data_IF_574590797072
#
_entry.id   IF_574590797072
#
_cell.length_a   1.000
_cell.length_b   1.000
_cell.length_c   1.000
_cell.angle_alpha   90.00
_cell.angle_beta   90.00
_cell.angle_gamma   90.00
#
_symmetry.space_group_name_H-M   'P 1'
#
loop_
_entity.id
_entity.type
_entity.pdbx_description
1 polymer ?
#
# COMPACT_ATOMS: atom_id res chain seq x y z
N UNK A 1 10.74 -21.70 -9.31
CA UNK A 1 11.26 -21.18 -8.12
C UNK A 1 10.38 -19.87 -7.94
N UNK A 2 10.27 -18.68 -8.71
CA UNK A 2 9.24 -17.36 -7.96
C UNK A 2 7.91 -18.18 -7.26
N UNK A 3 7.60 -18.91 -8.65
CA UNK A 3 5.97 -19.52 -8.46
C UNK A 3 5.78 -19.87 -7.03
N UNK A 4 6.76 -20.85 -7.00
CA UNK A 4 6.59 -21.61 -5.87
C UNK A 4 6.96 -20.73 -4.70
N UNK A 5 7.51 -19.94 -4.74
CA UNK A 5 7.47 -18.91 -3.43
C UNK A 5 6.59 -18.24 -3.48
N UNK A 6 5.77 -17.71 -3.96
CA UNK A 6 4.31 -16.72 -3.91
C UNK A 6 3.35 -17.91 -3.73
N UNK A 7 3.30 -19.41 -4.30
CA UNK A 7 1.71 -20.11 -3.73
C UNK A 7 1.86 -20.53 -2.36
N UNK A 8 3.37 -20.33 -1.81
CA UNK A 8 3.53 -20.99 -0.34
C UNK A 8 3.49 -19.22 0.68
N UNK A 9 3.59 -18.14 0.32
CA UNK A 9 3.44 -17.04 1.20
C UNK A 9 2.04 -16.83 1.44
N UNK A 10 0.91 -17.44 0.21
CA UNK A 10 0.17 -17.23 0.15
C UNK A 10 -0.71 -18.64 1.42
N UNK A 11 -0.47 -19.63 0.49
CA UNK A 11 -0.75 -20.50 1.54
C UNK A 11 -0.50 -20.31 3.15
N UNK A 12 0.69 -20.00 3.41
CA UNK A 12 1.13 -19.70 4.75
C UNK A 12 -0.18 -18.78 5.66
N UNK A 13 0.14 -17.31 4.44
CA UNK A 13 -1.16 -16.23 5.01
C UNK A 13 -2.29 -16.38 5.35
N UNK A 14 -3.04 -17.38 4.55
CA UNK A 14 -4.25 -18.43 4.44
C UNK A 14 -5.09 -18.92 5.61
N UNK A 15 -4.03 -19.49 6.25
CA UNK A 15 -3.93 -20.28 7.41
C UNK A 15 -3.99 -19.24 8.65
N UNK A 16 -4.00 -17.89 8.67
CA UNK A 16 -4.33 -16.98 9.59
C UNK A 16 -5.04 -15.98 8.85
N UNK A 17 -6.53 -16.02 7.82
CA UNK A 17 -6.93 -15.00 6.67
C UNK A 17 -7.01 -14.11 7.17
N UNK A 18 -8.21 -13.80 7.75
CA UNK A 18 -8.09 -12.32 8.33
C UNK A 18 -6.72 -11.45 8.42
N UNK A 19 -6.03 -11.98 9.52
CA UNK A 19 -4.81 -11.02 9.36
C UNK A 19 -4.10 -11.37 8.25
N UNK A 20 -4.23 -11.91 7.55
CA UNK A 20 -3.33 -12.14 6.04
C UNK A 20 -3.98 -10.62 5.01
N UNK A 21 -5.29 -10.83 4.90
CA UNK A 21 -5.94 -9.83 3.82
C UNK A 21 -5.70 -8.07 4.54
N UNK A 22 -5.89 -8.09 5.99
CA UNK A 22 -5.36 -6.33 6.59
C UNK A 22 -4.21 -6.54 6.09
N UNK A 23 -2.74 -7.28 6.42
CA UNK A 23 -1.96 -7.06 6.13
C UNK A 23 -1.35 -6.71 4.44
N UNK A 24 -2.30 -7.11 3.63
CA UNK A 24 -2.45 -7.27 1.77
C UNK A 24 -2.66 -5.79 2.12
N UNK A 25 -3.98 -5.19 3.11
CA UNK A 25 -4.25 -4.06 2.91
C UNK A 25 -3.91 -3.16 3.29
N UNK A 26 -2.56 -3.03 4.32
CA UNK A 26 -1.69 -2.42 4.62
C UNK A 26 -1.08 -2.62 3.42
N UNK A 27 -0.23 -3.23 2.87
CA UNK A 27 0.46 -3.21 1.95
C UNK A 27 -0.05 -1.77 0.56
N UNK A 28 -0.84 -2.50 0.25
CA UNK A 28 -1.98 -1.29 -0.40
C UNK A 28 -1.59 0.14 -0.34
N UNK A 29 -1.93 0.79 1.09
CA UNK A 29 -1.83 1.68 1.32
C UNK A 29 -0.45 2.23 1.83
N UNK A 30 0.38 1.48 1.80
CA UNK A 30 1.78 1.63 1.85
C UNK A 30 2.70 1.89 0.77
N UNK A 31 1.75 1.14 -0.47
CA UNK A 31 1.95 1.76 -2.17
C UNK A 31 1.84 2.98 -2.40
N UNK A 32 0.03 3.06 -2.11
CA UNK A 32 -0.64 4.49 -2.12
C UNK A 32 0.23 5.47 -1.16
N UNK A 33 0.75 5.89 -0.05
CA UNK A 33 1.59 6.19 0.45
C UNK A 33 3.29 7.16 -0.49
N UNK A 34 3.42 5.94 -0.89
CA UNK A 34 4.90 5.75 -1.72
C UNK A 34 5.05 6.59 -2.64
N UNK A 35 3.79 6.18 -3.47
CA UNK A 35 3.17 7.18 -4.84
C UNK A 35 3.03 8.43 -4.52
N UNK A 36 2.41 8.93 -3.54
CA UNK A 36 2.09 10.35 -2.83
C UNK A 36 3.32 11.01 -2.46
N UNK A 37 4.38 10.21 -2.02
CA UNK A 37 5.92 10.85 -1.69
C UNK A 37 6.74 10.97 -2.60
N UNK A 38 6.89 10.49 -3.78
CA UNK A 38 6.98 10.29 -5.45
C UNK A 38 6.57 11.67 -6.36
N UNK A 39 5.13 11.54 -5.84
CA UNK A 39 4.37 12.21 -6.87
C UNK A 39 5.03 14.18 -6.15
N UNK A 40 5.01 13.86 -4.74
CA UNK A 40 5.26 15.74 -3.93
C UNK A 40 6.88 15.40 -4.69
N UNK A 41 7.35 15.34 -5.05
CA UNK A 41 9.04 15.22 -5.64
C UNK A 41 9.39 14.61 -6.86
N UNK A 42 8.31 15.06 -7.67
CA UNK A 42 7.95 14.42 -8.80
C UNK A 42 8.60 15.73 -9.73
N UNK A 43 9.97 15.31 -10.75
CA UNK A 43 10.47 16.19 -12.02
C UNK A 43 9.52 17.41 -12.83
N UNK A 44 8.34 16.69 -12.68
CA UNK A 44 7.24 17.01 -13.96
C UNK A 44 5.45 17.07 -12.95
N UNK A 45 5.10 18.18 -13.49
CA UNK A 45 3.61 18.48 -13.05
C UNK A 45 3.13 16.33 -13.32
N UNK A 46 2.75 16.76 -15.09
CA UNK A 46 2.59 15.17 -15.07
C UNK A 46 2.72 14.24 -14.77
N UNK A 47 4.20 13.50 -14.55
CA UNK A 47 4.59 12.35 -13.59
C UNK A 47 3.75 12.17 -12.21
N UNK A 48 4.02 13.91 -11.72
CA UNK A 48 2.79 13.85 -10.11
C UNK A 48 1.86 13.76 -10.37
N UNK A 49 0.45 14.35 -11.10
CA UNK A 49 -0.39 14.16 -11.40
C UNK A 49 -0.92 12.22 -11.55
N UNK A 50 -0.13 11.61 -12.26
CA UNK A 50 -0.18 10.02 -12.84
C UNK A 50 0.41 9.29 -11.04
N UNK A 51 1.32 9.77 -11.01
CA UNK A 51 1.08 9.03 -9.66
C UNK A 51 0.41 9.21 -8.23
N UNK A 52 0.06 10.39 -8.72
CA UNK A 52 -1.14 10.82 -7.68
C UNK A 52 -2.65 9.93 -7.67
N UNK A 53 -2.70 9.94 -9.17
CA UNK A 53 -3.81 8.99 -9.44
C UNK A 53 -4.10 7.56 -9.12
N UNK A 54 -2.70 6.95 -9.17
CA UNK A 54 -2.04 5.78 -8.92
C UNK A 54 -2.25 5.74 -7.41
N UNK A 55 -1.71 6.45 -6.36
CA UNK A 55 -2.05 6.48 -5.43
C UNK A 55 -3.70 6.37 -4.98
N UNK A 56 -4.15 7.04 -5.53
CA UNK A 56 -5.84 7.25 -5.34
C UNK A 56 -6.61 5.51 -5.45
N UNK A 57 -5.62 5.04 -6.47
CA UNK A 57 -6.51 3.30 -7.03
C UNK A 57 -5.27 2.56 -5.60
N UNK A 58 -4.00 1.77 -5.42
CA UNK A 58 -3.85 1.50 -4.40
C UNK A 58 -4.57 1.74 -3.32
N UNK A 59 -4.54 3.38 -2.85
CA UNK A 59 -5.98 3.62 -1.62
C UNK A 59 -7.22 3.02 -1.64
N UNK A 60 -7.71 2.45 -2.93
CA UNK A 60 -8.79 1.74 -3.11
C UNK A 60 -8.95 0.81 -2.93
N UNK A 61 -7.75 -0.28 -3.46
CA UNK A 61 -7.36 -1.70 -2.79
C UNK A 61 -7.55 -1.78 -1.62
N UNK A 62 -6.48 -0.77 -1.30
CA UNK A 62 -6.16 -1.14 0.14
C UNK A 62 -7.73 -1.13 1.45
N UNK A 63 -9.11 -0.36 0.38
CA UNK A 63 -10.15 -0.20 1.18
C UNK A 63 -11.10 -1.63 0.91
N UNK A 64 -10.79 -1.78 -0.51
CA UNK A 64 -11.58 -3.18 -0.65
C UNK A 64 -10.72 -4.43 0.33
N UNK A 65 -9.59 -4.50 0.30
CA UNK A 65 -9.19 -5.59 1.37
C UNK A 65 -9.74 -5.36 2.71
N UNK A 66 -9.56 -4.25 3.27
CA UNK A 66 -10.02 -3.62 4.52
C UNK A 66 -11.28 -4.13 4.79
N UNK A 67 -12.12 -3.62 3.85
CA UNK A 67 -13.40 -3.60 4.09
C UNK A 67 -14.08 -5.57 4.39
N UNK A 68 -12.79 -6.13 3.66
CA UNK A 68 -13.53 -7.88 3.29
C UNK A 68 -13.14 -8.00 5.06
N UNK A 69 -12.22 -7.72 5.78
CA UNK A 69 -10.93 -8.05 6.90
C UNK A 69 -11.77 -7.93 7.97
N UNK A 70 -12.83 -6.54 7.52
CA UNK A 70 -13.15 -6.34 8.78
C UNK A 70 -14.90 -6.35 8.63
N UNK A 71 -15.23 -6.75 7.23
CA UNK A 71 -16.79 -7.21 6.85
C UNK A 71 -17.28 -8.22 7.53
N UNK A 72 -16.29 -9.63 7.80
CA UNK A 72 -16.05 -11.38 8.01
C UNK A 72 -16.62 -11.18 9.73
N UNK A 73 -16.60 -9.88 10.41
CA UNK A 73 -16.42 -9.57 12.06
C UNK A 73 -18.25 -9.27 11.91
N UNK A 74 -18.88 -8.72 11.06
CA UNK A 74 -20.21 -8.41 11.12
C UNK A 74 -21.22 -8.50 10.37
N UNK A 75 -22.09 -9.91 11.15
CA UNK A 75 -23.83 -9.37 10.67
C UNK A 75 -24.10 -8.16 10.71
N UNK A 76 -25.14 -7.84 10.20
CA UNK A 76 -25.73 -6.23 9.49
C UNK A 76 -26.40 -5.24 10.75
N UNK A 77 -25.30 -4.35 11.51
CA UNK A 77 -26.07 -3.55 12.04
C UNK A 77 -25.36 -2.53 12.64
N UNK A 78 -25.43 -1.54 12.89
CA UNK A 78 -24.52 -0.52 13.56
C UNK A 78 -23.41 0.20 13.06
N UNK A 79 -22.72 0.01 12.44
CA UNK A 79 -21.51 0.23 12.48
C UNK A 79 -21.62 1.40 11.34
N UNK A 80 -22.08 1.23 10.33
CA UNK A 80 -21.95 2.48 9.45
C UNK A 80 -22.94 4.00 10.09
N UNK A 81 -23.87 3.79 11.24
CA UNK A 81 -24.20 4.01 12.41
C UNK A 81 -23.15 4.83 12.76
N UNK A 82 -22.64 4.12 13.06
CA UNK A 82 -21.07 4.11 14.41
C UNK A 82 -19.92 5.14 13.48
N UNK A 83 -19.73 4.87 11.83
CA UNK A 83 -19.37 5.78 11.09
C UNK A 83 -19.28 6.89 10.94
N UNK A 84 -20.72 7.26 10.69
CA UNK A 84 -21.23 8.74 11.15
C UNK A 84 -21.12 9.62 12.44
N UNK A 85 -21.52 8.59 13.10
CA UNK A 85 -20.93 9.44 14.85
C UNK A 85 -19.46 9.54 14.62
N UNK A 86 -18.35 9.30 14.31
CA UNK A 86 -17.30 9.16 14.92
C UNK A 86 -16.40 10.10 13.79
N UNK A 87 -16.98 10.59 12.68
CA UNK A 87 -17.09 11.64 11.80
C UNK A 87 -17.90 12.37 10.96
N UNK A 88 -17.98 13.47 11.73
CA UNK A 88 -19.05 14.41 11.67
C UNK A 88 -18.28 15.91 10.84
N UNK A 89 -19.06 16.35 9.54
CA UNK A 89 -18.14 17.48 9.08
C UNK A 89 -19.54 18.51 8.73
N UNK A 90 -19.68 19.79 9.85
CA UNK A 90 -20.55 20.85 9.60
C UNK A 90 -19.68 21.83 9.15
N UNK A 91 -20.68 22.81 8.27
CA UNK A 91 -20.37 23.70 7.49
C UNK A 91 -20.73 24.88 8.31
N UNK A 92 -20.06 26.12 8.68
CA UNK A 92 -20.49 27.51 9.14
C UNK A 92 -20.56 28.53 8.53
N UNK A 93 -20.68 29.64 8.86
CA UNK A 93 -20.00 30.79 8.41
C UNK A 93 -18.51 30.85 8.59
N UNK A 94 -18.25 30.42 9.69
CA UNK A 94 -16.41 30.55 10.13
C UNK A 94 -15.54 29.71 9.17
N UNK A 95 -15.95 28.40 8.58
CA UNK A 95 -15.52 27.20 7.85
C UNK A 95 -16.02 26.37 8.16
N UNK A 96 -15.32 25.19 7.92
CA UNK A 96 -15.62 23.59 7.59
C UNK A 96 -15.50 23.23 8.98
N UNK A 97 -15.76 22.42 9.68
CA UNK A 97 -15.74 21.73 11.33
C UNK A 97 -15.46 20.21 10.99
N UNK A 98 -14.43 19.95 10.98
CA UNK A 98 -14.06 18.25 11.04
C UNK A 98 -14.03 17.88 12.64
N UNK A 99 -14.91 17.20 12.72
CA UNK A 99 -14.98 16.40 14.10
C UNK A 99 -14.86 15.15 14.20
N UNK A 100 -13.89 14.63 14.91
CA UNK A 100 -13.29 12.74 14.94
C UNK A 100 -13.60 12.26 16.14
N UNK A 101 -14.52 11.31 16.85
CA UNK A 101 -14.78 10.79 17.89
C UNK A 101 -14.17 8.98 18.15
N UNK A 102 -13.70 9.06 19.58
CA UNK A 102 -13.12 7.34 19.60
C UNK A 102 -14.50 7.04 19.71
N UNK A 103 -14.40 5.21 20.00
CA UNK A 103 -15.89 4.54 19.85
C UNK A 103 -16.43 5.00 21.68
N UNK A 104 -15.28 5.47 22.20
CA UNK A 104 -15.88 5.65 23.80
C UNK A 104 -16.21 6.94 23.76
N UNK A 105 -16.91 7.84 22.89
CA UNK A 105 -17.10 9.07 23.14
C UNK A 105 -15.53 10.28 22.86
N UNK A 106 -14.95 9.89 22.82
CA UNK A 106 -13.60 11.00 23.18
C UNK A 106 -13.26 11.82 21.74
N UNK A 107 -13.14 12.83 21.68
CA UNK A 107 -12.89 13.62 21.09
C UNK A 107 -10.95 13.76 20.67
N UNK A 108 -11.21 13.22 19.89
CA UNK A 108 -9.70 12.78 19.13
C UNK A 108 -9.04 13.97 18.51
N UNK A 109 -9.84 14.71 17.29
CA UNK A 109 -9.74 15.81 16.74
C UNK A 109 -11.08 16.70 16.25
N UNK A 110 -10.79 17.77 17.01
CA UNK A 110 -11.40 19.24 16.52
C UNK A 110 -11.22 20.50 15.79
N UNK A 111 -11.26 20.17 14.86
CA UNK A 111 -10.20 21.42 13.94
C UNK A 111 -11.50 22.26 13.27
N UNK A 112 -10.86 23.70 13.43
CA UNK A 112 -11.56 24.50 12.19
C UNK A 112 -10.72 24.87 11.03
N UNK A 113 -11.25 24.22 9.64
CA UNK A 113 -11.01 25.15 9.06
C UNK A 113 -11.44 26.10 8.48
N UNK A 114 -10.50 27.41 8.82
CA UNK A 114 -10.70 28.34 8.23
C UNK A 114 -10.27 29.26 7.35
N UNK A 115 -9.62 28.33 6.19
CA UNK A 115 -8.61 28.99 5.19
C UNK A 115 -9.29 28.50 3.68
N UNK A 116 -9.73 29.13 2.78
CA UNK A 116 -9.80 29.38 1.31
C UNK A 116 -8.48 29.02 0.51
N UNK A 117 -7.75 28.55 1.34
CA UNK A 117 -6.20 29.30 0.36
C UNK A 117 -5.31 28.24 0.75
N UNK A 118 -5.82 27.50 1.24
CA UNK A 118 -4.28 26.74 1.57
C UNK A 118 -4.46 25.23 1.60
N UNK A 119 -2.98 24.61 0.73
CA UNK A 119 -2.90 23.20 0.36
C UNK A 119 -3.06 22.20 1.67
N UNK A 120 -4.09 21.71 1.60
CA UNK A 120 -4.46 20.35 2.27
C UNK A 120 -4.13 20.21 3.76
N UNK A 121 -5.80 19.60 4.05
CA UNK A 121 -5.71 18.93 5.39
C UNK A 121 -4.61 17.82 5.85
N UNK A 122 -3.68 18.20 7.04
CA UNK A 122 -2.64 17.06 7.60
C UNK A 122 -3.61 16.19 8.51
N UNK A 123 -4.03 14.83 7.93
CA UNK A 123 -4.12 13.79 8.45
C UNK A 123 -3.22 13.16 9.39
N UNK A 124 -3.42 13.31 10.46
CA UNK A 124 -2.79 12.43 11.15
C UNK A 124 -3.73 10.87 11.33
N UNK A 125 -3.02 9.99 11.14
CA UNK A 125 -3.82 8.88 11.08
C UNK A 125 -3.23 7.88 12.67
N UNK A 126 -4.00 7.43 13.47
CA UNK A 126 -3.84 6.69 14.36
C UNK A 126 -4.18 5.51 14.20
N UNK A 127 -3.42 4.05 13.68
CA UNK A 127 -4.03 3.08 13.16
C UNK A 127 -4.39 1.96 14.38
N UNK A 128 -4.27 2.45 15.83
CA UNK A 128 -4.51 1.75 16.60
C UNK A 128 -5.76 1.03 16.63
N UNK A 129 -5.88 -0.14 16.65
CA UNK A 129 -6.69 -1.01 17.09
C UNK A 129 -6.06 -2.48 16.81
N UNK A 130 -4.75 -2.96 16.86
CA UNK A 130 -4.44 -4.42 16.62
C UNK A 130 -3.34 -4.74 16.57
N UNK A 131 -2.59 -3.45 17.50
CA UNK A 131 -1.73 -4.04 18.64
C UNK A 131 -0.15 -4.52 17.91
N UNK A 132 0.09 -3.66 17.01
CA UNK A 132 1.54 -3.33 16.64
C UNK A 132 1.61 -1.22 16.45
N UNK A 133 2.32 -0.64 17.17
CA UNK A 133 2.80 0.01 16.11
C UNK A 133 4.00 0.22 15.77
N UNK A 134 3.31 1.41 14.54
CA UNK A 134 4.81 1.55 13.74
C UNK A 134 4.59 3.28 14.29
N UNK A 135 5.32 3.48 14.88
CA UNK A 135 5.91 4.63 15.90
C UNK A 135 7.36 4.89 14.78
N UNK A 136 6.69 5.90 13.82
CA UNK A 136 7.71 6.60 13.46
C UNK A 136 7.31 8.07 12.74
N UNK A 137 8.67 8.60 12.88
CA UNK A 137 8.04 9.77 11.73
C UNK A 137 7.71 9.47 10.70
N UNK A 138 6.83 10.45 9.94
CA UNK A 138 6.13 10.58 8.70
C UNK A 138 7.27 10.35 7.84
N UNK A 139 8.67 10.19 7.62
CA UNK A 139 10.20 10.24 7.12
C UNK A 139 10.60 9.08 6.74
N UNK A 140 10.38 7.60 7.45
CA UNK A 140 10.81 6.40 7.74
C UNK A 140 10.21 5.63 6.94
N UNK A 141 9.95 6.01 5.47
CA UNK A 141 9.60 4.80 4.78
C UNK A 141 10.98 3.81 4.30
N UNK A 142 11.81 4.32 4.47
CA UNK A 142 13.67 4.18 4.60
C UNK A 142 13.40 3.07 6.30
N UNK A 143 11.77 2.76 6.99
CA UNK A 143 11.94 1.95 7.75
C UNK A 143 11.79 0.28 7.32
N UNK A 144 11.06 0.28 6.15
CA UNK A 144 10.91 -1.13 5.33
C UNK A 144 12.36 -1.12 4.48
N UNK A 145 13.19 -0.67 4.07
CA UNK A 145 14.14 -1.38 3.42
C UNK A 145 15.25 -1.35 4.20
N UNK A 146 15.05 -0.94 5.50
CA UNK A 146 15.92 -1.43 7.05
C UNK A 146 15.60 -2.16 7.22
N UNK A 147 14.25 -2.72 7.60
CA UNK A 147 13.78 -3.93 8.49
C UNK A 147 13.94 -5.26 7.81
N UNK A 148 13.16 -4.94 6.87
CA UNK A 148 13.27 -6.69 6.27
C UNK A 148 15.07 -7.05 5.64
N UNK A 149 15.17 -8.36 6.01
CA UNK A 149 16.60 -8.36 5.17
C UNK A 149 16.56 -8.50 3.49
N UNK A 150 15.44 -9.22 3.01
CA UNK A 150 15.19 -9.15 1.12
C UNK A 150 14.90 -7.54 0.96
N UNK A 151 14.38 -6.31 1.90
CA UNK A 151 14.26 -5.02 1.27
C UNK A 151 15.59 -4.21 1.69
N UNK A 152 16.42 -4.89 2.29
CA UNK A 152 18.10 -4.45 2.87
C UNK A 152 18.75 -4.90 1.05
N UNK A 153 18.74 -6.18 0.86
CA UNK A 153 19.38 -6.76 -0.13
C UNK A 153 18.43 -6.07 -1.66
N UNK A 154 17.24 -5.60 -1.84
CA UNK A 154 17.13 -5.28 -2.51
C UNK A 154 17.22 -3.65 -2.78
N UNK A 155 17.41 -2.75 -1.79
CA UNK A 155 18.13 -1.40 -2.23
C UNK A 155 19.26 -1.41 -2.28
N UNK A 156 20.23 -2.52 -1.64
CA UNK A 156 21.67 -2.70 -0.96
C UNK A 156 22.19 -1.79 0.09
N UNK A 157 21.00 -1.86 1.33
CA UNK A 157 21.28 -0.75 2.04
C UNK A 157 21.16 0.28 2.35
N UNK A 158 20.64 1.02 0.69
CA UNK A 158 20.20 2.31 0.43
C UNK A 158 18.74 2.46 0.83
N UNK A 159 18.72 3.97 0.10
CA UNK A 159 17.30 4.62 1.39
C UNK A 159 16.15 4.66 -0.68
N UNK A 160 15.22 4.49 -0.58
CA UNK A 160 14.78 4.29 -1.88
C UNK A 160 14.64 5.90 -2.43
N UNK A 161 15.05 6.66 -1.92
CA UNK A 161 15.26 8.35 -2.41
C UNK A 161 16.21 8.32 -3.03
N UNK A 162 17.05 7.49 -2.74
CA UNK A 162 18.38 7.80 -3.35
C UNK A 162 18.63 7.53 -5.02
N UNK A 163 17.67 6.86 -5.11
CA UNK A 163 17.86 6.23 -6.60
C UNK A 163 17.44 7.27 -7.04
N UNK A 164 17.66 7.40 -8.66
CA UNK A 164 17.48 7.97 -10.05
C UNK A 164 15.88 8.03 -10.31
N UNK A 165 15.32 8.69 -10.96
CA UNK A 165 14.12 8.78 -11.67
C UNK A 165 13.60 7.47 -12.78
N UNK A 166 14.76 7.17 -13.24
CA UNK A 166 14.51 5.63 -14.16
C UNK A 166 14.43 4.52 -13.29
N UNK A 167 15.13 4.59 -12.24
CA UNK A 167 15.52 3.65 -11.40
C UNK A 167 14.42 3.44 -10.52
N UNK A 168 13.61 4.64 -10.12
CA UNK A 168 12.44 4.83 -9.18
C UNK A 168 11.28 3.76 -10.02
N UNK A 169 10.84 4.37 -11.22
CA UNK A 169 10.05 4.33 -12.51
C UNK A 169 10.45 2.87 -12.81
N UNK A 170 11.43 2.13 -12.83
CA UNK A 170 11.27 0.96 -13.32
C UNK A 170 11.50 -0.30 -12.02
N UNK A 171 11.87 -0.01 -10.55
CA UNK A 171 11.58 -0.49 -9.90
C UNK A 171 10.37 -0.77 -9.47
N UNK A 172 9.41 0.71 -9.53
CA UNK A 172 8.06 0.47 -9.46
C UNK A 172 6.65 -0.17 -10.22
N UNK A 173 7.37 -0.71 -11.77
CA UNK A 173 6.74 -1.23 -12.69
C UNK A 173 7.33 -2.86 -12.54
N UNK A 174 8.67 -3.07 -11.87
CA UNK A 174 8.62 -4.67 -11.77
C UNK A 174 8.26 -4.92 -10.55
N UNK A 175 8.06 -3.95 -9.32
CA UNK A 175 6.90 -4.55 -8.55
C UNK A 175 5.51 -4.77 -8.86
N UNK A 176 5.12 -3.74 -9.64
CA UNK A 176 3.42 -4.08 -10.14
C UNK A 176 3.41 -5.37 -10.91
N UNK A 177 4.48 -5.66 -11.28
CA UNK A 177 4.45 -6.97 -12.14
C UNK A 177 4.13 -8.37 -11.09
N UNK A 178 5.45 -7.81 -10.01
CA UNK A 178 5.38 -8.97 -9.06
C UNK A 178 3.83 -9.17 -7.98
N UNK A 179 3.55 -7.84 -7.93
CA UNK A 179 2.04 -8.15 -7.01
C UNK A 179 0.78 -8.13 -8.18
N UNK A 180 0.95 -8.27 -9.29
CA UNK A 180 -0.13 -8.72 -10.41
C UNK A 180 -0.17 -9.85 -10.41
N UNK A 181 1.26 -10.89 -10.24
CA UNK A 181 1.31 -12.63 -10.25
C UNK A 181 0.66 -13.05 -9.66
N UNK A 182 1.23 -12.75 -8.11
CA UNK A 182 0.72 -12.85 -6.67
C UNK A 182 -0.56 -12.17 -6.34
N UNK A 183 -1.70 -11.38 -6.45
CA UNK A 183 -3.07 -11.12 -6.99
C UNK A 183 -3.74 -12.99 -7.86
N UNK A 184 -2.96 -12.72 -8.50
CA UNK A 184 -3.00 -13.50 -9.80
C UNK A 184 -3.48 -14.71 -9.28
N UNK A 185 -1.96 -15.38 -8.84
CA UNK A 185 -2.31 -16.81 -7.72
C UNK A 185 -3.03 -16.53 -7.07
N UNK A 186 -3.68 -15.57 -6.18
CA UNK A 186 -4.83 -15.73 -4.71
C UNK A 186 -5.95 -15.70 -5.53
N UNK A 187 -6.28 -15.12 -6.68
CA UNK A 187 -7.62 -14.87 -7.31
C UNK A 187 -8.00 -16.35 -7.69
N UNK A 188 -7.05 -17.28 -8.46
CA UNK A 188 -7.33 -18.99 -8.87
C UNK A 188 -7.09 -19.89 -7.39
N UNK A 189 -6.09 -19.60 -6.16
CA UNK A 189 -6.39 -20.34 -4.93
C UNK A 189 -8.04 -20.38 -4.72
N UNK A 190 -8.12 -18.82 -4.36
CA UNK A 190 -9.51 -18.37 -3.29
C UNK A 190 -10.60 -18.31 -4.77
N UNK A 191 -10.88 -19.01 -5.52
CA UNK A 191 -11.45 -18.67 -6.90
C UNK A 191 -13.31 -19.29 -6.03
N UNK A 192 -13.93 -18.32 -6.78
CA UNK A 192 -15.17 -17.94 -5.78
C UNK A 192 -15.75 -17.54 -4.55
N UNK A 193 -14.87 -17.05 -4.12
CA UNK A 193 -14.78 -16.27 -2.94
C UNK A 193 -14.52 -14.50 -2.92
N UNK A 194 -15.13 -13.66 -1.85
CA UNK A 194 -15.03 -12.36 -2.17
C UNK A 194 -13.61 -12.16 -2.48
N UNK A 195 -12.33 -12.78 -2.10
CA UNK A 195 -11.08 -12.72 -1.63
C UNK A 195 -10.61 -12.41 -3.17
N UNK A 196 -11.20 -13.60 -3.67
CA UNK A 196 -10.87 -14.42 -5.16
C UNK A 196 -11.41 -13.24 -6.13
N UNK A 197 -12.75 -12.41 -5.54
CA UNK A 197 -12.64 -11.68 -6.65
C UNK A 197 -12.54 -10.26 -6.50
N UNK A 198 -11.80 -9.71 -5.20
CA UNK A 198 -11.52 -8.73 -5.20
C UNK A 198 -9.69 -8.89 -5.63
N UNK A 199 -9.05 -9.78 -5.50
CA UNK A 199 -7.67 -9.88 -5.94
C UNK A 199 -7.94 -10.10 -7.74
N UNK A 200 -8.87 -10.48 -8.10
CA UNK A 200 -8.89 -10.22 -9.48
C UNK A 200 -9.38 -9.28 -10.45
N UNK A 201 -9.65 -8.00 -9.26
CA UNK A 201 -10.19 -6.87 -10.01
C UNK A 201 -8.84 -6.21 -9.83
N UNK A 202 -7.91 -6.43 -8.70
CA UNK A 202 -6.55 -6.12 -8.91
C UNK A 202 -5.79 -6.55 -9.89
N UNK A 203 -5.68 -7.56 -10.03
CA UNK A 203 -4.57 -7.75 -11.14
C UNK A 203 -5.01 -7.13 -12.41
N UNK A 204 -6.31 -6.20 -12.91
CA UNK A 204 -6.24 -5.92 -14.25
C UNK A 204 -5.56 -4.25 -13.61
N UNK A 205 -6.11 -3.72 -12.41
CA UNK A 205 -5.58 -2.51 -12.18
C UNK A 205 -4.02 -2.51 -12.39
N UNK A 206 -3.09 -3.69 -11.21
CA UNK A 206 -2.12 -3.92 -11.21
C UNK A 206 -1.21 -3.97 -12.69
N UNK A 207 -1.84 -4.79 -13.59
CA UNK A 207 -1.16 -4.38 -15.02
C UNK A 207 -1.49 -3.24 -15.81
N UNK A 208 -2.32 -2.90 -15.51
CA UNK A 208 -2.51 -1.26 -16.29
C UNK A 208 -1.33 -0.17 -15.41
N UNK A 209 -1.09 -0.37 -14.18
CA UNK A 209 -0.07 0.06 -13.67
C UNK A 209 0.99 -0.17 -13.94
N UNK A 210 1.39 -1.08 -14.06
CA UNK A 210 2.63 -1.72 -15.16
C UNK A 210 3.34 -1.03 -16.31
N UNK A 211 2.05 -0.96 -17.20
CA UNK A 211 2.41 -0.49 -18.47
C UNK A 211 2.36 0.83 -18.10
N UNK A 212 1.76 1.67 -17.62
CA UNK A 212 1.93 3.11 -17.09
C UNK A 212 3.05 3.54 -16.72
N UNK A 213 3.40 2.69 -16.57
CA UNK A 213 4.62 2.87 -15.34
C UNK A 213 6.11 2.69 -16.35
N UNK A 214 5.78 1.75 -16.66
CA UNK A 214 6.86 1.82 -18.23
C UNK A 214 7.24 2.59 -19.24
N UNK A 215 5.26 3.10 -19.38
CA UNK A 215 5.46 4.43 -20.98
C UNK A 215 6.20 5.32 -19.90
N UNK A 216 6.21 5.84 -19.24
CA UNK A 216 6.69 6.84 -18.25
C UNK A 216 8.38 6.25 -18.46
N UNK A 217 8.22 5.64 -17.88
CA UNK A 217 10.26 5.30 -17.83
C UNK A 217 11.11 5.62 -19.64
N UNK A 218 10.05 5.87 -20.55
CA UNK A 218 10.97 6.27 -21.91
C UNK A 218 11.48 7.48 -21.62
N UNK A 219 10.31 8.32 -21.00
CA UNK A 219 11.28 9.60 -20.74
C UNK A 219 12.25 10.11 -20.19
N UNK A 220 12.63 9.21 -19.02
CA UNK A 220 13.35 9.55 -17.96
C UNK A 220 14.88 8.42 -18.47
N UNK A 221 14.87 7.15 -19.45
CA UNK A 221 15.87 6.11 -20.07
C UNK A 221 15.45 5.85 -21.53
N UNK A 222 17.32 6.09 -22.04
CA UNK A 222 17.23 5.97 -23.35
C UNK A 222 17.30 4.47 -23.40
N UNK A 223 16.94 3.63 -22.35
CA UNK A 223 17.44 1.77 -22.77
C UNK A 223 16.35 1.65 -21.56
N UNK A 224 14.94 1.76 -21.34
CA UNK A 224 13.84 1.29 -20.76
C UNK A 224 14.23 -0.09 -19.97
N UNK A 225 14.06 -1.00 -20.95
CA UNK A 225 14.16 -2.48 -20.85
C UNK A 225 15.67 -2.88 -19.91
N UNK A 226 16.50 -2.30 -19.83
CA UNK A 226 17.84 -2.57 -19.31
C UNK A 226 17.44 -2.05 -17.90
N UNK A 227 17.13 -1.32 -17.56
CA UNK A 227 16.97 -0.64 -16.09
C UNK A 227 15.62 -1.64 -15.59
N UNK A 228 14.06 -1.90 -16.36
CA UNK A 228 13.63 -3.28 -16.04
C UNK A 228 14.12 -4.40 -16.04
N UNK A 229 15.19 -5.07 -16.47
CA UNK A 229 15.90 -5.98 -16.63
C UNK A 229 16.77 -5.98 -14.91
N UNK A 230 17.39 -5.49 -15.00
CA UNK A 230 18.46 -5.19 -13.96
C UNK A 230 17.52 -5.43 -12.57
N UNK A 231 16.10 -4.57 -12.51
CA UNK A 231 15.24 -4.70 -11.55
C UNK A 231 14.74 -6.07 -11.44
N UNK A 232 14.42 -6.57 -12.52
CA UNK A 232 13.84 -8.08 -12.56
C UNK A 232 15.06 -9.07 -11.82
N UNK A 233 16.24 -8.87 -12.33
CA UNK A 233 17.35 -9.81 -11.58
C UNK A 233 17.33 -9.66 -10.47
N UNK A 234 17.32 -8.08 -9.94
CA UNK A 234 17.91 -7.79 -8.38
C UNK A 234 16.12 -8.60 -7.60
N UNK A 235 14.88 -8.27 -8.05
CA UNK A 235 13.52 -8.82 -6.98
C UNK A 235 13.80 -10.45 -7.32
N UNK A 236 14.47 -10.94 -8.23
CA UNK A 236 14.66 -12.44 -8.39
C UNK A 236 15.76 -12.81 -7.01
N UNK A 237 16.97 -12.16 -6.95
CA UNK A 237 18.28 -12.56 -6.17
C UNK A 237 17.93 -12.14 -5.11
N UNK A 238 16.85 -11.32 -4.85
CA UNK A 238 16.25 -11.07 -3.57
C UNK A 238 14.72 -12.49 -2.39
N UNK A 239 14.71 -13.11 -3.93
CA UNK A 239 13.67 -14.10 -3.23
C UNK A 239 13.91 -15.22 -2.46
N UNK A 240 14.77 -15.73 -2.05
CA UNK A 240 15.42 -16.43 -0.88
C UNK A 240 15.28 -15.75 0.14
N UNK A 241 15.20 -14.20 0.59
CA UNK A 241 15.41 -13.33 1.41
C UNK A 241 14.49 -13.56 2.23
N UNK A 242 12.88 -13.44 1.33
CA UNK A 242 11.69 -13.07 1.85
C UNK A 242 11.73 -14.96 2.05
N UNK A 243 11.87 -15.81 2.28
CA UNK A 243 11.46 -17.27 2.61
C UNK A 243 12.41 -16.62 4.73
N UNK A 244 13.84 -16.20 4.34
CA UNK A 244 13.99 -15.85 5.84
C UNK A 244 13.29 -14.85 6.59
N UNK A 245 13.03 -14.16 5.93
CA UNK A 245 11.86 -12.95 6.41
C UNK A 245 10.67 -13.57 6.89
N UNK A 246 9.80 -14.35 5.87
CA UNK A 246 8.67 -15.36 6.30
C UNK A 246 8.90 -16.27 7.27
N UNK A 247 10.03 -16.93 7.66
CA UNK A 247 10.44 -17.74 8.38
C UNK A 247 10.51 -16.85 9.85
N UNK A 248 11.16 -15.63 10.46
CA UNK A 248 11.33 -14.94 11.40
C UNK A 248 9.72 -14.59 11.70
N UNK A 249 8.56 -14.15 10.67
CA UNK A 249 7.61 -13.64 10.77
C UNK A 249 6.90 -14.90 11.53
N UNK A 250 6.84 -16.05 10.88
CA UNK A 250 5.93 -17.16 11.61
C UNK A 250 6.66 -17.43 13.05
N UNK A 251 8.23 -17.13 13.43
CA UNK A 251 8.61 -17.51 15.00
C UNK A 251 8.19 -16.98 15.74
N UNK A 252 8.02 -15.72 15.26
CA UNK A 252 8.28 -14.24 16.48
C UNK A 252 7.00 -14.09 17.05
N UNK A 253 6.37 -15.05 16.65
CA UNK A 253 4.30 -14.84 17.22
C UNK A 253 4.02 -16.15 17.38
N UNK A 254 4.31 -16.84 18.20
CA UNK A 254 4.00 -17.79 19.42
C UNK A 254 3.93 -17.44 20.86
#
# INVERSE_FOLDING_TARGET
>A
MKKLIIYLIIYIGLRRKQRFIRQLSKLEYGVSIFCKKLAANSPTPDLAQMLNNHAIQEAHHGRMLDSLANGTQHEASENERYFRKRFSIRETDKGKFISIKRSNGEELLNCVDTDINTKGIRLQWDSCKLGEQLVGIFENFDGISQRYLSAKLLFDGKSADSFDWADKLAFMHVLEQETEQFYLALAKIESGTPLGAIASQIVKDEQHHADYLKSTLTQFSTSPQQEIAKWQCKVRSCAPAVLVDLWFFALVRS
#
